data_IF_595195769897
#
_entry.id   IF_595195769897
#
_cell.length_a   1.000
_cell.length_b   1.000
_cell.length_c   1.000
_cell.angle_alpha   90.00
_cell.angle_beta   90.00
_cell.angle_gamma   90.00
#
_symmetry.space_group_name_H-M   'P 1'
#
loop_
_entity.id
_entity.type
_entity.pdbx_description
1 polymer ?
#
# COMPACT_ATOMS: atom_id res chain seq x y z
N UNK A 1 0.07 -15.89 6.92
CA UNK A 1 0.79 -16.14 6.07
C UNK A 1 2.26 -15.01 6.86
N UNK A 2 3.00 -16.48 7.06
CA UNK A 2 4.05 -16.12 7.67
C UNK A 2 5.41 -17.41 6.97
N UNK A 3 6.49 -16.79 7.26
CA UNK A 3 7.28 -15.45 7.71
C UNK A 3 7.10 -15.10 6.30
N UNK A 4 6.70 -13.49 6.00
CA UNK A 4 6.33 -12.04 5.35
C UNK A 4 7.06 -10.96 4.80
N UNK A 5 6.82 -10.20 4.81
CA UNK A 5 7.56 -8.95 4.62
C UNK A 5 6.29 -7.81 4.24
N UNK A 6 6.27 -6.67 5.08
CA UNK A 6 5.79 -5.73 4.09
C UNK A 6 6.45 -5.00 2.91
N UNK A 7 6.53 -5.09 1.93
CA UNK A 7 7.06 -3.94 1.10
C UNK A 7 7.51 -2.83 0.82
N UNK A 8 8.29 -2.11 1.32
CA UNK A 8 9.66 -2.63 1.81
C UNK A 8 10.18 -2.00 2.67
N UNK A 9 9.18 -1.71 4.11
CA UNK A 9 9.20 -0.59 4.80
C UNK A 9 10.44 -1.80 6.06
N UNK A 10 11.51 -1.38 6.81
CA UNK A 10 11.26 -2.34 8.13
C UNK A 10 11.07 -1.71 9.34
N UNK A 11 11.35 -2.49 10.61
CA UNK A 11 10.86 -1.87 11.59
C UNK A 11 11.82 -2.55 12.84
N UNK A 12 11.91 -1.55 14.13
CA UNK A 12 12.11 -2.22 15.05
C UNK A 12 11.87 -3.27 15.99
N UNK A 13 12.06 -4.30 16.44
CA UNK A 13 11.45 -5.11 16.85
C UNK A 13 11.26 -4.46 18.45
N UNK A 14 12.51 -3.36 18.98
CA UNK A 14 12.50 -2.86 20.29
C UNK A 14 13.32 -1.85 20.61
N UNK A 15 13.20 -1.29 21.38
CA UNK A 15 14.32 0.25 21.55
C UNK A 15 15.73 -0.61 21.55
N UNK A 16 16.04 -1.52 22.19
CA UNK A 16 17.56 -1.87 22.02
C UNK A 16 17.82 -1.98 20.08
N UNK A 17 17.13 -2.60 19.80
CA UNK A 17 17.80 -2.48 18.41
C UNK A 17 17.28 -1.30 17.39
N UNK A 18 16.57 -0.20 17.50
CA UNK A 18 16.42 1.18 17.46
C UNK A 18 17.48 1.82 17.61
N UNK A 19 18.45 1.26 19.24
CA UNK A 19 19.44 2.51 19.36
C UNK A 19 20.62 1.83 18.86
N UNK A 20 20.64 1.00 18.16
CA UNK A 20 21.88 -0.06 17.51
C UNK A 20 21.57 -0.16 16.18
N UNK A 21 20.35 0.35 15.33
CA UNK A 21 20.19 0.93 13.87
C UNK A 21 19.87 -1.05 13.44
N UNK A 22 19.43 -1.72 14.71
CA UNK A 22 19.21 -3.18 13.70
C UNK A 22 17.37 -3.14 13.36
N UNK A 23 17.90 -3.25 11.75
CA UNK A 23 16.24 -2.99 11.22
C UNK A 23 16.35 -4.77 11.01
N UNK A 24 14.51 -4.62 11.46
CA UNK A 24 13.94 -5.97 11.15
C UNK A 24 12.64 -6.00 9.41
N UNK A 25 13.12 -6.85 8.62
CA UNK A 25 12.42 -6.47 7.48
C UNK A 25 10.96 -8.03 7.20
N UNK A 26 11.25 -8.67 8.02
CA UNK A 26 10.95 -9.98 8.39
C UNK A 26 9.52 -9.83 9.45
N UNK A 27 8.34 -10.35 9.13
CA UNK A 27 7.29 -10.53 9.78
C UNK A 27 6.40 -11.61 10.06
N UNK A 28 5.13 -11.86 10.44
CA UNK A 28 4.21 -12.50 10.34
C UNK A 28 3.09 -11.45 10.11
N UNK A 29 1.84 -12.00 8.96
CA UNK A 29 0.97 -11.42 8.41
C UNK A 29 0.82 -9.78 8.66
N UNK A 30 1.97 -9.34 7.27
CA UNK A 30 1.49 -7.84 7.25
C UNK A 30 -0.18 -7.50 6.78
N UNK A 31 -0.04 -6.50 7.26
CA UNK A 31 -1.79 -5.66 6.87
C UNK A 31 -1.70 -6.02 5.03
N UNK A 32 -0.80 -5.63 4.20
CA UNK A 32 -0.64 -6.16 2.86
C UNK A 32 -1.72 -7.49 2.70
N UNK A 33 -0.39 -8.53 3.10
CA UNK A 33 -0.86 -9.98 2.86
C UNK A 33 -2.44 -10.55 3.27
N UNK A 34 -2.81 -10.11 4.32
CA UNK A 34 -4.22 -9.91 4.72
C UNK A 34 -4.61 -9.21 3.85
N UNK A 35 -5.19 -8.50 3.69
CA UNK A 35 -5.89 -7.63 2.93
C UNK A 35 -5.90 -8.26 1.31
N UNK A 36 -4.94 -8.45 0.39
CA UNK A 36 -4.60 -9.34 -0.62
C UNK A 36 -5.36 -10.53 -0.56
N UNK A 37 -5.10 -11.34 0.94
CA UNK A 37 -5.85 -12.70 0.78
C UNK A 37 -7.28 -12.63 0.62
N UNK A 38 -7.81 -12.00 1.52
CA UNK A 38 -8.91 -11.30 1.61
C UNK A 38 -9.75 -10.76 0.07
N UNK A 39 -9.25 -10.44 -0.24
CA UNK A 39 -9.68 -10.36 -1.69
C UNK A 39 -9.67 -10.94 -2.50
N UNK A 40 -8.87 -12.19 -2.52
CA UNK A 40 -7.99 -13.30 -3.54
C UNK A 40 -10.04 -14.19 -2.79
N UNK A 41 -10.23 -14.47 -1.45
CA UNK A 41 -11.13 -15.42 -0.63
C UNK A 41 -12.48 -14.93 -1.24
N UNK A 42 -12.67 -13.64 -1.35
CA UNK A 42 -13.64 -12.94 -1.91
C UNK A 42 -14.43 -12.83 -3.07
N UNK A 43 -13.00 -13.05 -4.22
CA UNK A 43 -13.39 -13.38 -5.57
C UNK A 43 -13.27 -14.50 -5.79
N UNK A 44 -12.83 -15.40 -5.22
CA UNK A 44 -13.66 -17.16 -5.39
C UNK A 44 -14.66 -17.52 -4.78
N UNK A 45 -15.08 -17.00 -3.19
CA UNK A 45 -16.23 -16.92 -3.47
C UNK A 45 -17.47 -16.65 -4.41
N UNK A 46 -17.19 -15.16 -4.69
CA UNK A 46 -17.97 -14.53 -5.71
C UNK A 46 -18.23 -15.22 -7.18
N UNK A 47 -17.13 -15.87 -7.93
CA UNK A 47 -16.78 -16.80 -8.92
C UNK A 47 -17.87 -17.69 -8.35
N UNK A 48 -17.31 -18.68 -7.48
CA UNK A 48 -18.33 -19.81 -7.47
C UNK A 48 -19.50 -20.06 -7.06
N UNK A 49 -20.13 -18.95 -7.03
CA UNK A 49 -21.58 -18.74 -6.57
C UNK A 49 -22.29 -17.95 -7.70
N UNK A 50 -21.35 -17.71 -8.80
CA UNK A 50 -21.82 -17.08 -10.23
C UNK A 50 -22.05 -18.25 -10.86
N UNK A 51 -20.62 -18.97 -11.04
CA UNK A 51 -20.77 -20.30 -11.37
C UNK A 51 -21.97 -21.42 -11.16
N UNK A 52 -22.14 -21.67 -9.56
CA UNK A 52 -22.93 -22.63 -8.94
C UNK A 52 -22.38 -23.45 -8.44
N UNK A 53 -21.01 -24.00 -8.72
CA UNK A 53 -20.08 -24.44 -8.25
C UNK A 53 -19.22 -24.20 -6.95
N UNK A 54 -18.61 -25.64 -6.71
CA UNK A 54 -17.56 -25.65 -5.80
C UNK A 54 -18.38 -25.41 -3.80
N UNK A 55 -19.46 -25.92 -3.76
CA UNK A 55 -20.33 -25.49 -2.51
C UNK A 55 -19.26 -25.67 -0.92
N UNK A 56 -18.53 -26.68 -1.35
CA UNK A 56 -17.43 -27.12 0.20
C UNK A 56 -16.73 -26.30 -0.16
N UNK A 57 -15.95 -25.89 -1.14
CA UNK A 57 -15.02 -24.76 -1.31
C UNK A 57 -14.83 -23.17 -0.71
N UNK A 58 -16.71 -22.74 -1.13
CA UNK A 58 -17.20 -21.64 -0.69
C UNK A 58 -17.30 -21.64 0.96
N UNK A 59 -17.22 -22.67 1.61
CA UNK A 59 -17.50 -22.68 3.25
C UNK A 59 -16.27 -22.77 3.58
N UNK A 60 -15.02 -23.43 2.81
CA UNK A 60 -13.55 -23.52 3.47
C UNK A 60 -13.18 -21.85 3.47
N UNK A 61 -13.31 -21.29 2.18
CA UNK A 61 -12.99 -19.56 2.06
C UNK A 61 -13.56 -19.10 2.89
N UNK A 62 -14.91 -18.64 3.20
CA UNK A 62 -15.91 -18.19 4.08
C UNK A 62 -14.98 -18.65 5.70
N UNK A 63 -14.55 -19.47 5.89
CA UNK A 63 -13.83 -20.04 7.35
C UNK A 63 -12.62 -19.26 7.15
N UNK A 64 -11.76 -19.25 6.10
CA UNK A 64 -10.60 -18.94 6.61
C UNK A 64 -10.63 -16.99 6.68
N UNK A 65 -11.66 -17.00 5.70
CA UNK A 65 -11.71 -15.42 5.68
C UNK A 65 -12.16 -14.82 7.05
N UNK A 66 -12.87 -15.27 7.72
CA UNK A 66 -13.00 -14.38 8.88
C UNK A 66 -11.89 -15.04 10.41
N UNK A 67 -10.59 -15.73 9.72
CA UNK A 67 -9.80 -15.76 10.38
C UNK A 67 -8.53 -14.37 10.21
N UNK A 68 -8.69 -13.84 9.09
CA UNK A 68 -7.50 -13.07 8.59
C UNK A 68 -7.51 -11.66 9.68
N UNK A 69 -6.90 -11.74 10.49
CA UNK A 69 -6.73 -10.49 10.73
C UNK A 69 -7.00 -9.04 9.81
N UNK A 70 -8.11 -8.30 10.81
CA UNK A 70 -9.07 -7.34 9.96
C UNK A 70 -7.79 -5.87 9.87
N UNK A 71 -8.12 -5.05 8.67
CA UNK A 71 -6.90 -3.96 8.52
C UNK A 71 -7.01 -3.06 10.25
N UNK A 72 -6.02 -2.34 10.82
CA UNK A 72 -6.27 -2.18 12.20
C UNK A 72 -5.60 -0.79 12.21
N UNK A 73 -5.88 0.00 13.27
CA UNK A 73 -5.80 1.47 13.16
C UNK A 73 -4.55 1.66 14.37
N UNK A 74 -3.37 2.28 14.04
CA UNK A 74 -2.57 2.19 14.95
C UNK A 74 -2.94 3.38 16.10
N UNK A 75 -1.93 3.69 17.12
CA UNK A 75 -2.40 4.71 18.36
C UNK A 75 -2.00 5.97 17.88
N UNK A 76 -1.32 6.44 16.68
CA UNK A 76 -1.08 7.44 16.10
C UNK A 76 -1.78 7.74 15.03
N UNK A 77 -3.14 7.04 14.84
CA UNK A 77 -4.23 7.60 13.99
C UNK A 77 -3.98 6.73 12.26
N UNK A 78 -3.01 6.07 12.18
CA UNK A 78 -2.72 5.53 10.88
C UNK A 78 -3.32 4.55 10.38
N UNK A 79 -2.98 3.75 9.38
CA UNK A 79 -3.28 2.03 9.43
C UNK A 79 -2.03 1.44 9.78
N UNK A 80 -1.86 0.80 10.66
CA UNK A 80 -0.66 -0.49 10.95
C UNK A 80 -0.45 -1.64 9.65
N UNK A 81 0.88 -1.05 9.54
CA UNK A 81 1.43 -1.91 8.23
C UNK A 81 2.16 -3.46 8.94
N UNK A 82 2.14 -3.54 10.31
CA UNK A 82 2.42 -5.09 10.69
C UNK A 82 1.37 -5.70 11.40
N UNK A 83 1.33 -6.52 12.48
CA UNK A 83 0.59 -6.75 13.37
C UNK A 83 0.63 -6.73 14.58
N UNK A 84 1.79 -5.47 14.99
CA UNK A 84 2.06 -4.77 16.25
C UNK A 84 2.51 -3.29 16.14
N UNK A 85 2.02 -2.40 16.33
CA UNK A 85 2.80 -0.84 16.90
C UNK A 85 4.40 -1.14 16.68
N UNK A 86 5.30 -1.07 16.00
CA UNK A 86 6.82 -1.38 15.69
C UNK A 86 6.78 -0.20 15.29
N UNK A 87 8.27 0.53 15.97
CA UNK A 87 8.81 1.71 15.17
C UNK A 87 9.62 1.55 13.91
N UNK A 88 8.59 2.23 12.66
CA UNK A 88 9.20 2.12 11.85
C UNK A 88 10.77 2.60 11.65
N UNK A 89 11.60 1.64 10.56
CA UNK A 89 12.91 1.99 10.02
C UNK A 89 12.68 3.66 9.41
N UNK A 90 12.02 3.64 8.43
CA UNK A 90 11.78 5.06 7.62
C UNK A 90 9.85 5.19 7.57
N UNK A 91 9.71 6.31 8.50
CA UNK A 91 8.58 6.99 8.02
C UNK A 91 7.87 7.15 7.32
N UNK A 92 9.01 8.15 6.87
CA UNK A 92 8.39 8.57 4.96
C UNK A 92 9.00 7.22 4.44
N UNK A 93 9.00 6.48 4.12
CA UNK A 93 9.22 5.10 2.73
C UNK A 93 8.47 5.25 2.33
N UNK A 94 8.70 5.34 0.70
CA UNK A 94 7.61 5.53 -0.52
C UNK A 94 6.51 4.65 -0.74
N UNK A 95 7.38 3.45 -0.09
CA UNK A 95 5.93 2.34 -0.26
C UNK A 95 4.92 2.46 0.83
N UNK A 96 3.62 1.96 0.17
CA UNK A 96 2.82 2.27 1.14
C UNK A 96 1.38 1.05 1.33
N UNK A 97 2.23 -0.04 1.19
CA UNK A 97 1.80 -1.54 1.23
C UNK A 97 0.43 -1.47 1.94
N UNK A 98 0.66 -1.81 2.84
CA UNK A 98 -0.39 -1.55 3.83
C UNK A 98 -1.99 -0.61 3.33
N UNK A 99 -1.72 0.02 2.11
CA UNK A 99 -2.89 0.25 1.88
C UNK A 99 -3.26 0.02 0.20
N UNK A 100 -2.82 -1.57 0.54
CA UNK A 100 -3.80 -2.48 -0.65
C UNK A 100 -5.10 -1.93 -0.95
N UNK A 101 -5.80 -2.13 0.67
CA UNK A 101 -7.03 -2.76 0.94
C UNK A 101 -7.92 -1.09 -0.18
N UNK A 102 -7.45 0.31 0.04
CA UNK A 102 -7.53 1.56 -0.46
C UNK A 102 -7.79 1.05 -1.85
N UNK A 103 -6.52 1.21 -2.61
CA UNK A 103 -6.67 0.52 -4.15
C UNK A 103 -5.21 -0.40 -4.22
N UNK A 104 -5.55 -1.77 -5.10
CA UNK A 104 -6.69 -1.58 -6.23
C UNK A 104 -7.26 -2.14 -5.62
N UNK A 105 -6.91 -2.46 -4.09
CA UNK A 105 -8.88 -3.14 -3.65
C UNK A 105 -9.52 -2.13 -3.16
N UNK A 106 -11.19 -2.95 -2.78
CA UNK A 106 -12.17 -1.73 -2.13
C UNK A 106 -12.53 -2.02 -1.26
N UNK A 107 -11.79 -2.35 0.09
CA UNK A 107 -11.78 -2.91 1.54
C UNK A 107 -11.81 -1.69 2.66
N UNK A 108 -11.58 -0.58 2.49
CA UNK A 108 -11.54 0.97 2.38
C UNK A 108 -12.05 2.10 1.44
N UNK A 109 -13.31 1.80 2.02
CA UNK A 109 -14.33 2.73 1.32
C UNK A 109 -15.14 3.74 2.06
N UNK A 110 -15.88 4.62 1.56
CA UNK A 110 -16.59 5.70 2.28
C UNK A 110 -17.89 4.65 3.68
N UNK A 111 -18.39 3.52 3.14
CA UNK A 111 -18.80 2.64 3.98
C UNK A 111 -17.88 2.35 5.58
N UNK A 112 -16.37 2.61 5.30
CA UNK A 112 -15.63 2.60 6.18
C UNK A 112 -15.06 3.79 6.54
N UNK A 113 -15.55 4.89 7.37
CA UNK A 113 -14.98 6.46 7.45
C UNK A 113 -13.69 6.23 8.32
N UNK A 114 -13.88 5.12 9.17
CA UNK A 114 -12.71 5.55 10.31
C UNK A 114 -11.35 5.26 9.38
N UNK A 115 -11.40 3.85 8.50
CA UNK A 115 -10.18 3.28 7.89
C UNK A 115 -9.59 4.71 6.74
N UNK A 116 -10.87 4.99 6.07
CA UNK A 116 -10.55 6.25 5.22
C UNK A 116 -10.12 6.95 5.70
N UNK A 117 -10.51 7.73 7.35
CA UNK A 117 -9.60 8.55 7.77
C UNK A 117 -8.10 8.29 8.18
N UNK A 118 -7.83 6.84 8.46
CA UNK A 118 -6.90 6.97 8.80
C UNK A 118 -5.95 6.38 7.93
N UNK A 119 -6.44 5.96 6.82
CA UNK A 119 -5.53 5.40 5.39
C UNK A 119 -5.06 6.97 4.63
N UNK A 120 -6.05 8.55 5.02
CA UNK A 120 -5.83 9.94 4.45
C UNK A 120 -4.56 9.81 5.62
N UNK A 121 -4.58 9.50 7.09
CA UNK A 121 -3.48 10.19 7.67
C UNK A 121 -1.88 9.35 7.27
N UNK A 122 -2.13 8.06 7.09
CA UNK A 122 -1.18 7.55 6.64
C UNK A 122 -0.42 8.46 5.59
N UNK A 123 -1.32 8.33 4.55
CA UNK A 123 -0.80 9.15 3.31
C UNK A 123 0.03 10.51 3.39
N UNK A 124 -0.38 11.20 4.71
CA UNK A 124 -0.25 12.31 4.76
C UNK A 124 1.56 12.30 5.64
N UNK A 125 1.27 11.27 6.41
CA UNK A 125 2.64 10.85 7.06
C UNK A 125 3.66 10.45 6.36
N UNK A 126 3.52 9.42 5.43
CA UNK A 126 4.63 9.81 4.41
C UNK A 126 4.63 10.33 3.48
N UNK A 127 4.10 11.45 2.87
CA UNK A 127 4.11 12.66 2.30
C UNK A 127 4.15 11.88 0.50
N UNK A 128 4.51 13.24 0.38
CA UNK A 128 4.01 12.78 -1.70
C UNK A 128 5.13 12.72 -2.64
N UNK A 129 6.47 12.58 -1.97
CA UNK A 129 7.50 11.92 -2.43
C UNK A 129 7.47 10.69 -2.84
N UNK A 130 7.96 10.26 -3.54
CA UNK A 130 8.31 8.77 -4.53
C UNK A 130 8.48 9.03 -5.76
N UNK A 131 9.10 8.17 -6.41
CA UNK A 131 9.09 8.07 -7.85
C UNK A 131 8.87 7.01 -8.60
N UNK A 132 8.37 6.97 -10.15
CA UNK A 132 7.77 5.61 -10.24
C UNK A 132 6.07 5.37 -10.38
N UNK A 133 6.23 3.70 -9.97
CA UNK A 133 4.84 2.96 -9.37
C UNK A 133 4.30 3.90 -8.06
N UNK A 134 5.66 3.98 -7.18
CA UNK A 134 4.70 4.53 -5.74
C UNK A 134 4.57 5.94 -6.29
N UNK A 135 4.09 7.16 -6.30
CA UNK A 135 3.99 8.33 -6.86
C UNK A 135 2.57 7.80 -7.70
N UNK A 136 2.38 6.69 -8.80
CA UNK A 136 1.12 6.83 -9.20
C UNK A 136 0.22 5.99 -7.97
N UNK A 137 0.75 5.39 -7.74
CA UNK A 137 -0.15 4.91 -6.62
C UNK A 137 -0.53 5.69 -5.53
N UNK A 138 0.22 6.44 -4.93
CA UNK A 138 -0.60 7.89 -4.26
C UNK A 138 -1.56 8.56 -5.11
N UNK A 139 -1.04 8.99 -6.38
CA UNK A 139 -2.52 9.47 -7.14
C UNK A 139 -3.68 8.87 -6.73
N UNK A 140 -3.73 7.22 -7.06
CA UNK A 140 -5.09 6.09 -7.41
C UNK A 140 -5.06 6.73 -5.41
N UNK A 141 -4.96 6.66 -4.51
CA UNK A 141 -5.39 6.94 -2.82
C UNK A 141 -5.93 8.26 -2.75
N UNK A 142 -5.37 9.09 -3.56
CA UNK A 142 -6.20 10.33 -2.85
C UNK A 142 -7.51 10.35 -3.69
N UNK A 143 -7.26 10.56 -4.94
CA UNK A 143 -8.51 9.67 -5.75
C UNK A 143 -9.12 9.33 -5.24
N UNK A 144 -8.86 7.73 -4.20
CA UNK A 144 -10.45 6.89 -3.81
C UNK A 144 -9.98 8.24 -2.84
N UNK A 145 -9.45 8.58 -1.62
CA UNK A 145 -9.99 9.75 -0.79
C UNK A 145 -11.00 10.71 -1.07
N UNK A 146 -10.92 11.06 -2.57
CA UNK A 146 -11.71 11.86 -3.60
C UNK A 146 -11.34 13.29 -3.29
N UNK A 147 -9.66 13.56 -2.72
CA UNK A 147 -8.92 14.60 -2.70
C UNK A 147 -8.32 14.94 -4.07
N UNK A 148 -8.89 15.16 -5.26
CA UNK A 148 -8.61 15.28 -6.55
C UNK A 148 -7.17 16.33 -6.69
N UNK A 149 -7.41 17.56 -5.90
CA UNK A 149 -6.83 18.66 -6.24
C UNK A 149 -5.06 18.62 -5.82
N UNK A 150 -4.86 16.96 -4.98
CA UNK A 150 -3.94 16.84 -4.16
C UNK A 150 -3.63 15.22 -5.08
N UNK A 151 -4.67 14.33 -6.00
CA UNK A 151 -4.01 13.32 -6.94
C UNK A 151 -3.96 14.11 -8.22
N UNK A 152 -4.05 15.55 -8.53
CA UNK A 152 -4.11 16.32 -9.54
C UNK A 152 -2.54 17.12 -9.59
N UNK A 153 -1.91 17.33 -8.47
CA UNK A 153 -0.88 18.06 -7.99
C UNK A 153 0.44 16.70 -8.15
N UNK A 154 0.48 15.49 -7.58
CA UNK A 154 0.82 14.78 -8.02
C UNK A 154 1.25 14.05 -9.49
N UNK A 155 -0.09 14.31 -9.86
CA UNK A 155 -0.23 13.91 -11.38
C UNK A 155 0.79 14.73 -12.52
N UNK A 156 0.57 15.81 -12.24
CA UNK A 156 1.60 16.81 -12.81
C UNK A 156 3.18 16.68 -12.08
N UNK A 157 3.11 16.43 -11.14
CA UNK A 157 5.05 16.27 -10.59
C UNK A 157 5.23 14.79 -11.10
N UNK A 158 4.30 13.74 -11.47
CA UNK A 158 4.75 12.63 -12.03
C UNK A 158 4.91 12.66 -13.80
N UNK A 159 4.38 13.86 -14.05
CA UNK A 159 4.53 13.98 -15.80
C UNK A 159 5.80 15.24 -15.92
N UNK A 160 6.07 16.04 -15.06
CA UNK A 160 7.20 16.83 -15.09
C UNK A 160 8.13 16.48 -16.02
N UNK A 161 8.83 17.04 -17.08
CA UNK A 161 10.15 16.49 -18.11
C UNK A 161 11.11 16.02 -17.17
N UNK A 162 11.53 15.06 -17.52
CA UNK A 162 13.06 14.76 -17.41
C UNK A 162 13.93 14.60 -17.90
N UNK A 163 15.10 15.33 -18.21
CA UNK A 163 16.27 15.05 -19.28
C UNK A 163 17.38 14.70 -18.31
N UNK A 164 18.18 13.67 -19.60
CA UNK A 164 19.63 13.19 -19.43
C UNK A 164 20.19 14.12 -18.69
N UNK A 165 20.20 15.71 -18.65
CA UNK A 165 21.30 16.73 -17.83
C UNK A 165 20.12 16.78 -16.72
N UNK A 166 19.16 17.00 -16.90
CA UNK A 166 18.34 17.02 -15.73
C UNK A 166 17.91 16.10 -14.35
N UNK A 167 18.35 15.62 -13.55
CA UNK A 167 17.63 14.47 -12.44
C UNK A 167 16.70 14.93 -11.97
N UNK A 168 15.63 15.04 -12.22
CA UNK A 168 14.29 15.69 -12.11
C UNK A 168 13.77 13.91 -11.18
N UNK A 169 14.24 14.29 -10.08
CA UNK A 169 13.24 12.42 -9.60
C UNK A 169 11.87 12.33 -10.05
N UNK A 170 11.31 11.84 -10.06
CA UNK A 170 10.10 11.47 -10.15
C UNK A 170 9.16 12.22 -11.37
N UNK A 171 9.84 12.58 -12.70
CA UNK A 171 9.36 13.36 -13.92
C UNK A 171 9.25 11.84 -14.69
N UNK A 172 9.04 12.27 -15.90
CA UNK A 172 8.80 11.36 -17.56
C UNK A 172 9.86 11.96 -17.76
N UNK A 173 10.27 11.24 -18.70
CA UNK A 173 11.55 10.78 -20.07
C UNK A 173 10.57 10.75 -21.21
N UNK A 174 10.76 11.41 -22.47
CA UNK A 174 10.51 11.82 -23.47
C UNK A 174 9.62 9.91 -24.08
N UNK A 175 10.41 9.17 -23.50
CA UNK A 175 10.20 7.82 -24.34
C UNK A 175 8.96 7.56 -23.25
N UNK A 176 8.88 8.03 -22.35
CA UNK A 176 7.27 7.57 -21.20
C UNK A 176 7.49 7.08 -20.28
N UNK A 177 8.79 6.51 -20.43
CA UNK A 177 9.35 6.33 -18.84
C UNK A 177 9.49 7.57 -17.89
N UNK A 178 9.50 6.76 -15.76
CA UNK A 178 9.56 7.29 -15.07
C UNK A 178 11.01 7.70 -14.94
N UNK A 179 11.39 8.58 -14.10
CA UNK A 179 12.77 8.88 -14.07
C UNK A 179 12.69 8.31 -12.40
N UNK A 180 13.43 7.27 -11.84
CA UNK A 180 13.48 7.03 -10.92
C UNK A 180 15.17 6.98 -10.31
N UNK A 181 16.12 7.11 -10.97
CA UNK A 181 16.94 6.98 -11.67
C UNK A 181 17.38 5.80 -11.12
N UNK A 182 17.59 4.71 -12.30
CA UNK A 182 17.70 5.36 -13.62
C UNK A 182 16.62 5.48 -14.49
N UNK A 183 15.67 4.84 -14.23
CA UNK A 183 14.24 4.53 -15.02
C UNK A 183 13.68 3.60 -14.16
N UNK A 184 12.49 3.76 -14.13
CA UNK A 184 11.23 2.72 -14.29
C UNK A 184 10.11 2.75 -15.45
N UNK A 185 9.42 2.02 -16.03
CA UNK A 185 8.46 1.68 -17.17
C UNK A 185 7.38 1.49 -16.21
N UNK A 186 6.73 1.06 -14.60
CA UNK A 186 5.69 1.04 -14.16
C UNK A 186 5.00 2.13 -13.42
N UNK A 187 5.51 3.45 -13.45
CA UNK A 187 5.06 4.25 -12.76
C UNK A 187 3.98 5.62 -14.05
N UNK A 188 4.33 4.92 -15.31
CA UNK A 188 3.69 5.71 -15.83
C UNK A 188 2.82 5.07 -17.24
N UNK A 189 3.28 3.43 -17.36
CA UNK A 189 3.05 2.78 -18.38
C UNK A 189 2.07 1.24 -17.92
N UNK A 190 2.24 1.36 -16.74
CA UNK A 190 1.54 0.14 -16.05
C UNK A 190 0.36 0.40 -15.23
#
# INVERSE_FOLDING_TARGET
>A
TAPTTSPENGFYLNKEDAERGIVTHICMGSTMDNQITREIFEAVITAAEILKCDRALIKDFEYASLRLVPTRISSDGRIMEWMEEYREAEVKHRHVSHLFGLYPAAQITRSTPELMAAARRTLEVRGDAGTGWSRAWKICFWARLGDGNRAEKLLHSLLEPAFADNEVRGGTYPNLFCSHPPFQIDGNLG
#
